data_IF_453098254854
#
_entry.id   IF_453098254854
#
_cell.length_a   1.000
_cell.length_b   1.000
_cell.length_c   1.000
_cell.angle_alpha   90.00
_cell.angle_beta   90.00
_cell.angle_gamma   90.00
#
_symmetry.space_group_name_H-M   'P 1'
#
loop_
_entity.id
_entity.type
_entity.pdbx_description
1 polymer ?
#
# COMPACT_ATOMS: atom_id res chain seq x y z
N UNK A 1 -40.77 -70.57 -59.71
CA UNK A 1 -41.26 -69.28 -59.24
C UNK A 1 -41.06 -69.28 -57.98
N UNK A 2 -39.54 -69.88 -56.88
CA UNK A 2 -39.51 -69.85 -56.12
C UNK A 2 -38.33 -69.43 -55.97
N UNK A 3 -37.46 -68.93 -56.53
CA UNK A 3 -35.84 -68.46 -55.88
C UNK A 3 -36.12 -66.86 -55.75
N UNK A 4 -37.80 -66.22 -55.86
CA UNK A 4 -37.70 -64.78 -55.60
C UNK A 4 -38.45 -64.04 -54.39
N UNK A 5 -38.59 -65.53 -53.57
CA UNK A 5 -39.02 -65.47 -52.18
C UNK A 5 -37.81 -65.24 -50.78
N UNK A 6 -36.43 -65.30 -51.79
CA UNK A 6 -35.49 -65.76 -50.73
C UNK A 6 -35.06 -64.13 -50.75
N UNK A 7 -34.77 -63.89 -51.89
CA UNK A 7 -34.25 -62.34 -52.18
C UNK A 7 -34.90 -61.18 -51.54
N UNK A 8 -36.44 -61.25 -51.53
CA UNK A 8 -37.11 -60.11 -51.14
C UNK A 8 -37.41 -60.14 -49.49
N UNK A 9 -36.98 -61.39 -48.77
CA UNK A 9 -37.09 -61.86 -47.25
C UNK A 9 -35.83 -61.11 -47.22
N UNK A 10 -34.69 -61.29 -47.86
CA UNK A 10 -33.46 -60.73 -47.24
C UNK A 10 -32.93 -59.17 -47.23
N UNK A 11 -33.44 -58.63 -48.38
CA UNK A 11 -34.12 -56.91 -48.52
C UNK A 11 -34.69 -56.66 -47.16
N UNK A 12 -35.82 -56.87 -46.86
CA UNK A 12 -36.63 -56.83 -45.67
C UNK A 12 -35.76 -56.85 -44.16
N UNK A 13 -35.05 -57.74 -44.22
CA UNK A 13 -34.50 -58.12 -42.99
C UNK A 13 -33.06 -57.06 -42.59
N UNK A 14 -32.37 -57.02 -44.33
CA UNK A 14 -31.13 -55.89 -44.52
C UNK A 14 -31.98 -54.22 -43.98
N UNK A 15 -33.12 -54.33 -44.17
CA UNK A 15 -33.93 -52.69 -44.30
C UNK A 15 -34.48 -52.54 -42.81
N UNK A 16 -35.07 -53.52 -42.64
CA UNK A 16 -35.42 -53.72 -40.67
C UNK A 16 -34.23 -53.62 -40.05
N UNK A 17 -33.00 -54.25 -40.18
CA UNK A 17 -31.88 -53.90 -39.16
C UNK A 17 -31.43 -52.53 -39.51
N UNK A 18 -31.12 -51.95 -40.54
CA UNK A 18 -31.01 -50.31 -40.78
C UNK A 18 -31.74 -49.65 -39.98
N UNK A 19 -33.06 -49.70 -39.99
CA UNK A 19 -33.55 -48.76 -39.29
C UNK A 19 -33.60 -49.13 -37.60
N UNK A 20 -33.58 -50.24 -36.98
CA UNK A 20 -33.28 -50.70 -36.10
C UNK A 20 -31.67 -49.97 -35.60
N UNK A 21 -30.80 -49.60 -36.33
CA UNK A 21 -29.59 -49.38 -36.64
C UNK A 21 -29.54 -47.59 -36.54
N UNK A 22 -30.04 -47.70 -36.95
CA UNK A 22 -30.41 -45.43 -37.15
C UNK A 22 -31.13 -45.35 -35.64
N UNK A 23 -31.99 -45.68 -35.40
CA UNK A 23 -32.67 -45.81 -34.21
C UNK A 23 -31.67 -45.93 -32.86
N UNK A 24 -31.15 -46.68 -32.85
CA UNK A 24 -29.87 -46.90 -31.97
C UNK A 24 -29.19 -45.92 -32.21
N UNK A 25 -28.62 -45.07 -33.09
CA UNK A 25 -27.77 -44.23 -32.96
C UNK A 25 -28.27 -43.07 -33.06
N UNK A 26 -29.76 -42.84 -33.25
CA UNK A 26 -29.98 -41.50 -32.71
C UNK A 26 -30.39 -41.64 -31.01
N UNK A 27 -30.42 -42.61 -30.84
CA UNK A 27 -30.59 -42.50 -28.89
C UNK A 27 -28.95 -42.42 -28.22
N UNK A 28 -28.33 -42.95 -29.20
CA UNK A 28 -26.88 -42.71 -28.54
C UNK A 28 -26.19 -41.03 -28.94
N UNK A 29 -26.56 -40.76 -30.06
CA UNK A 29 -26.48 -39.00 -29.84
C UNK A 29 -27.16 -38.23 -29.02
N UNK A 30 -28.25 -38.29 -28.76
CA UNK A 30 -29.66 -37.71 -28.18
C UNK A 30 -28.78 -37.62 -26.41
N UNK A 31 -28.83 -38.79 -25.85
CA UNK A 31 -27.83 -39.24 -24.33
C UNK A 31 -27.27 -38.43 -24.09
N UNK A 32 -26.00 -38.49 -25.17
CA UNK A 32 -24.63 -37.97 -25.77
C UNK A 32 -24.98 -36.17 -25.60
N UNK A 33 -25.83 -35.95 -25.87
CA UNK A 33 -26.33 -34.15 -25.98
C UNK A 33 -26.88 -33.69 -25.14
N UNK A 34 -27.73 -34.18 -23.89
CA UNK A 34 -28.33 -34.26 -23.26
C UNK A 34 -27.38 -34.22 -21.96
N UNK A 35 -25.95 -35.20 -21.53
CA UNK A 35 -25.37 -35.40 -20.98
C UNK A 35 -24.44 -33.91 -21.31
N UNK A 36 -23.82 -34.07 -22.21
CA UNK A 36 -22.89 -32.71 -22.84
C UNK A 36 -23.74 -31.22 -22.14
N UNK A 37 -24.95 -31.09 -22.56
CA UNK A 37 -25.52 -29.59 -22.08
C UNK A 37 -25.67 -30.00 -20.43
N UNK A 38 -26.23 -30.79 -19.76
CA UNK A 38 -26.06 -30.69 -18.14
C UNK A 38 -24.70 -30.18 -17.69
N UNK A 39 -23.70 -31.08 -18.42
CA UNK A 39 -22.18 -30.82 -17.90
C UNK A 39 -21.78 -29.41 -17.79
N UNK A 40 -21.88 -28.72 -19.10
CA UNK A 40 -21.77 -27.18 -19.79
C UNK A 40 -22.45 -26.64 -18.67
N UNK A 41 -23.90 -27.21 -18.23
CA UNK A 41 -24.52 -25.77 -17.35
C UNK A 41 -24.14 -25.91 -16.13
N UNK A 42 -23.65 -27.17 -15.18
CA UNK A 42 -22.97 -27.20 -13.91
C UNK A 42 -21.23 -26.78 -14.22
N UNK A 43 -20.76 -26.69 -15.09
CA UNK A 43 -19.82 -25.77 -15.35
C UNK A 43 -19.86 -24.27 -15.29
N UNK A 44 -21.12 -23.94 -15.93
CA UNK A 44 -20.68 -22.41 -16.20
C UNK A 44 -21.59 -21.92 -14.20
N UNK A 45 -22.48 -22.75 -14.05
CA UNK A 45 -23.00 -22.38 -12.57
C UNK A 45 -21.79 -22.23 -11.85
N UNK A 46 -20.57 -23.46 -11.76
CA UNK A 46 -19.33 -23.36 -10.94
C UNK A 46 -18.66 -22.12 -11.02
N UNK A 47 -18.33 -21.65 -12.26
CA UNK A 47 -17.74 -20.53 -12.83
C UNK A 47 -18.41 -19.34 -12.61
N UNK A 48 -19.66 -19.18 -12.58
CA UNK A 48 -20.73 -18.08 -12.13
C UNK A 48 -20.36 -17.65 -10.50
N UNK A 49 -20.57 -18.90 -9.83
CA UNK A 49 -19.97 -19.22 -8.24
C UNK A 49 -19.03 -18.28 -7.87
N UNK A 50 -18.27 -18.95 -8.82
CA UNK A 50 -16.65 -18.89 -8.02
C UNK A 50 -16.07 -16.86 -8.77
N UNK A 51 -17.07 -16.73 -9.45
CA UNK A 51 -17.27 -15.08 -10.22
C UNK A 51 -17.69 -14.29 -8.59
N UNK A 52 -19.08 -14.78 -8.24
CA UNK A 52 -19.59 -14.02 -7.09
C UNK A 52 -18.90 -14.01 -6.14
N UNK A 53 -18.10 -14.59 -5.51
CA UNK A 53 -17.13 -14.89 -4.52
C UNK A 53 -16.02 -13.92 -4.76
N UNK A 54 -15.64 -14.01 -5.85
CA UNK A 54 -14.52 -12.82 -6.25
C UNK A 54 -14.68 -11.84 -6.08
N UNK A 55 -15.80 -11.27 -6.55
CA UNK A 55 -17.00 -9.85 -6.36
C UNK A 55 -16.83 -9.51 -5.12
N UNK A 56 -17.61 -10.33 -4.20
CA UNK A 56 -17.66 -10.01 -3.14
C UNK A 56 -16.33 -9.97 -1.85
N UNK A 57 -15.15 -10.83 -2.42
CA UNK A 57 -14.00 -10.07 -1.81
C UNK A 57 -13.62 -9.15 -2.03
N UNK A 58 -13.41 -8.59 -3.55
CA UNK A 58 -13.33 -7.11 -4.04
C UNK A 58 -13.96 -6.47 -3.64
N UNK A 59 -14.86 -6.39 -2.41
CA UNK A 59 -16.07 -5.50 -2.88
C UNK A 59 -15.85 -5.02 -1.04
N UNK A 60 -15.10 -6.19 -0.63
CA UNK A 60 -14.72 -6.63 0.91
C UNK A 60 -13.34 -5.42 1.17
N UNK A 61 -12.56 -5.57 -0.11
CA UNK A 61 -11.25 -5.50 -0.28
C UNK A 61 -11.32 -3.35 -0.09
N UNK A 62 -12.25 -3.73 -1.37
CA UNK A 62 -12.56 -1.98 -1.73
C UNK A 62 -13.01 -0.99 -0.08
N UNK A 63 -13.86 -2.17 0.60
CA UNK A 63 -14.70 -1.44 2.07
C UNK A 63 -13.30 -1.11 2.85
N UNK A 64 -12.52 -2.18 2.86
CA UNK A 64 -11.52 -2.20 4.16
C UNK A 64 -9.89 -0.75 3.28
N UNK A 65 -10.08 -0.97 2.12
CA UNK A 65 -9.22 0.27 1.55
C UNK A 65 -9.85 1.36 1.83
N UNK A 66 -10.77 1.99 1.85
CA UNK A 66 -11.68 3.24 1.86
C UNK A 66 -11.69 3.29 3.67
N UNK A 67 -11.71 2.93 4.16
CA UNK A 67 -11.35 2.60 5.81
C UNK A 67 -10.07 3.50 5.84
N UNK A 68 -9.05 2.59 5.13
CA UNK A 68 -7.66 2.81 5.21
C UNK A 68 -7.37 4.34 4.83
N UNK A 69 -8.05 4.65 4.05
CA UNK A 69 -8.08 6.58 3.25
C UNK A 69 -8.54 6.88 4.36
N UNK A 70 -9.35 6.61 4.86
CA UNK A 70 -10.02 8.12 5.47
C UNK A 70 -9.02 7.65 7.28
N UNK A 71 -8.46 7.06 7.58
CA UNK A 71 -7.96 6.21 8.40
C UNK A 71 -6.00 7.29 8.37
N UNK A 72 -5.73 7.32 6.88
CA UNK A 72 -5.09 8.23 6.40
C UNK A 72 -4.86 9.31 6.46
N UNK A 73 -6.67 9.99 6.29
CA UNK A 73 -6.54 11.46 5.98
C UNK A 73 -6.77 11.72 7.35
N UNK A 74 -7.02 11.68 8.53
CA UNK A 74 -7.39 11.78 9.68
C UNK A 74 -6.28 12.28 10.39
N UNK A 75 -5.14 11.05 10.35
CA UNK A 75 -3.42 10.75 10.75
C UNK A 75 -2.66 12.07 10.16
N UNK A 76 -3.22 12.66 8.81
CA UNK A 76 -2.58 13.63 8.11
C UNK A 76 -3.06 15.13 8.56
N UNK A 77 -4.02 15.07 9.05
CA UNK A 77 -4.56 16.48 9.73
C UNK A 77 -4.17 15.86 10.67
N UNK A 78 -4.02 15.17 11.86
CA UNK A 78 -3.26 15.28 12.81
C UNK A 78 -2.04 15.59 13.58
N UNK A 79 -1.14 15.24 12.30
CA UNK A 79 0.27 15.44 11.74
C UNK A 79 0.21 16.95 11.05
N UNK A 80 -0.53 17.65 10.57
CA UNK A 80 -0.60 18.53 10.33
C UNK A 80 -0.81 19.70 11.08
N UNK A 81 -1.39 19.01 12.50
CA UNK A 81 -2.08 20.48 13.31
C UNK A 81 -1.10 20.51 14.66
N UNK A 82 0.01 19.22 14.54
CA UNK A 82 0.71 18.97 15.40
C UNK A 82 1.98 20.14 14.97
N UNK A 83 2.59 19.85 13.78
CA UNK A 83 3.37 20.43 12.99
C UNK A 83 3.40 22.03 12.90
N UNK A 84 2.29 22.38 12.91
CA UNK A 84 1.40 23.82 13.04
C UNK A 84 1.99 24.21 14.50
N UNK A 85 1.52 23.79 15.57
CA UNK A 85 1.02 24.05 16.85
C UNK A 85 3.07 24.13 17.38
N UNK A 86 3.87 23.45 16.88
CA UNK A 86 5.13 23.15 17.14
C UNK A 86 5.64 24.48 16.31
N UNK A 87 5.53 24.73 15.25
CA UNK A 87 6.08 26.10 14.30
C UNK A 87 5.63 27.20 15.18
N UNK A 88 4.31 27.11 15.63
CA UNK A 88 4.07 28.48 16.65
C UNK A 88 4.93 28.48 17.69
N UNK A 89 5.25 27.19 18.96
CA UNK A 89 5.73 27.45 19.89
C UNK A 89 7.35 28.06 18.90
N UNK A 90 7.82 27.16 18.23
CA UNK A 90 9.41 27.57 17.80
C UNK A 90 9.24 29.49 17.44
N UNK A 91 8.24 29.85 17.26
CA UNK A 91 8.10 31.09 16.31
C UNK A 91 7.97 32.07 17.30
N UNK A 92 7.24 31.56 18.43
CA UNK A 92 6.99 32.24 19.65
C UNK A 92 8.41 31.86 20.64
N UNK A 93 9.26 31.56 20.76
CA UNK A 93 10.20 30.98 21.31
C UNK A 93 11.16 32.50 20.74
N UNK A 94 11.85 31.67 19.23
CA UNK A 94 12.50 33.08 18.68
C UNK A 94 12.17 34.32 18.73
N UNK A 95 10.93 34.86 18.76
CA UNK A 95 10.44 36.42 18.97
C UNK A 95 10.96 36.56 20.34
N UNK A 96 10.36 35.88 21.35
CA UNK A 96 11.24 35.70 22.74
C UNK A 96 12.92 35.99 23.01
N UNK A 97 13.28 35.15 22.20
CA UNK A 97 14.73 35.43 22.24
C UNK A 97 15.39 36.67 21.62
N UNK A 98 15.12 37.32 20.32
CA UNK A 98 14.46 38.41 19.63
C UNK A 98 14.81 39.64 20.56
N UNK A 99 13.62 39.46 21.51
CA UNK A 99 13.12 40.18 22.03
C UNK A 99 14.11 40.21 23.64
N UNK A 100 14.69 39.70 23.91
CA UNK A 100 16.23 39.49 24.60
C UNK A 100 17.32 39.93 24.08
N UNK A 101 17.69 40.07 22.76
CA UNK A 101 18.78 40.12 22.12
C UNK A 101 18.82 41.69 22.20
N UNK A 102 18.10 42.71 22.54
CA UNK A 102 18.54 44.49 23.53
C UNK A 102 19.92 44.57 23.86
N UNK A 103 20.34 43.48 24.17
CA UNK A 103 21.61 43.08 25.10
C UNK A 103 22.82 42.74 24.22
N UNK A 104 23.86 43.82 23.58
CA UNK A 104 24.61 43.10 22.83
C UNK A 104 25.74 42.32 23.24
N UNK A 105 25.60 41.99 24.30
CA UNK A 105 27.19 41.25 25.06
C UNK A 105 26.84 39.40 24.33
N UNK A 106 25.92 39.15 23.91
CA UNK A 106 25.95 37.55 23.35
C UNK A 106 27.09 37.51 21.95
N UNK A 107 26.26 38.31 21.43
CA UNK A 107 26.98 37.95 19.81
C UNK A 107 28.33 38.73 20.13
N UNK A 108 28.89 39.35 21.36
CA UNK A 108 30.45 39.97 21.80
C UNK A 108 31.24 38.80 22.10
N UNK A 109 30.43 38.08 23.07
CA UNK A 109 30.77 36.98 23.85
C UNK A 109 31.37 35.87 22.36
N UNK A 110 30.23 35.89 21.50
CA UNK A 110 30.71 34.37 19.94
C UNK A 110 31.73 35.09 19.68
N UNK A 111 31.98 36.44 19.00
CA UNK A 111 33.48 37.06 18.48
C UNK A 111 34.69 36.35 19.52
N UNK A 112 34.20 36.78 20.72
CA UNK A 112 35.59 36.85 21.38
C UNK A 112 36.15 35.12 21.76
N UNK A 113 34.96 34.58 22.13
CA UNK A 113 35.65 33.21 21.80
C UNK A 113 35.59 32.49 20.58
N UNK A 114 35.52 32.89 19.50
CA UNK A 114 35.50 32.20 18.06
C UNK A 114 37.27 33.01 17.87
N UNK A 115 37.74 33.29 18.45
CA UNK A 115 39.07 34.27 18.84
C UNK A 115 39.74 33.30 19.89
N UNK A 116 38.82 32.63 20.77
CA UNK A 116 40.02 31.67 21.58
C UNK A 116 40.66 32.51 22.79
N UNK A 117 39.78 33.85 22.39
CA UNK A 117 40.60 34.81 23.83
C UNK A 117 39.81 34.35 25.11
N UNK A 118 39.13 34.38 25.13
CA UNK A 118 38.29 34.30 26.68
C UNK A 118 38.06 32.99 26.97
N UNK A 119 37.78 32.99 28.31
CA UNK A 119 37.64 31.28 29.45
C UNK A 119 36.52 31.39 29.55
N UNK A 120 35.85 30.04 29.68
CA UNK A 120 34.80 29.30 30.29
C UNK A 120 34.32 30.67 31.51
N UNK A 121 35.57 30.86 32.59
CA UNK A 121 34.98 31.89 33.72
C UNK A 121 34.60 33.12 33.50
N UNK A 122 35.67 33.95 32.33
CA UNK A 122 35.32 35.36 32.02
C UNK A 122 33.98 34.79 31.47
N UNK A 123 33.41 34.00 30.59
CA UNK A 123 32.21 34.07 29.78
C UNK A 123 30.91 34.04 30.32
N UNK A 124 31.28 33.35 31.69
CA UNK A 124 30.10 33.36 33.02
C UNK A 124 30.09 34.86 33.86
N UNK A 125 31.13 34.87 33.74
CA UNK A 125 31.59 36.43 34.84
C UNK A 125 31.13 37.90 34.21
N UNK A 126 31.22 37.95 32.92
CA UNK A 126 31.38 39.24 32.47
C UNK A 126 30.22 38.78 30.81
N UNK A 127 30.22 37.88 30.66
CA UNK A 127 28.61 37.94 29.38
C UNK A 127 28.13 37.71 29.68
N UNK A 128 27.52 37.03 31.52
CA UNK A 128 26.07 36.61 32.09
C UNK A 128 25.89 35.46 31.28
N UNK A 129 26.69 34.37 30.63
CA UNK A 129 26.44 33.38 30.18
C UNK A 129 25.92 31.63 31.13
N UNK A 130 25.49 30.96 31.07
CA UNK A 130 25.16 29.96 31.24
C UNK A 130 26.65 29.13 31.48
N UNK A 131 27.21 28.02 32.27
CA UNK A 131 28.09 27.66 32.80
C UNK A 131 27.98 26.20 31.70
N UNK A 132 26.43 25.85 31.49
CA UNK A 132 26.49 25.12 29.69
C UNK A 132 26.67 25.73 28.62
N UNK A 133 26.23 26.82 28.14
CA UNK A 133 26.78 27.74 27.32
C UNK A 133 28.06 28.28 27.23
N UNK A 134 28.85 28.31 28.20
CA UNK A 134 29.66 28.48 28.06
C UNK A 134 31.12 27.56 27.82
N UNK A 135 30.63 26.44 28.55
CA UNK A 135 31.46 24.72 27.72
C UNK A 135 31.47 24.58 26.50
N UNK A 136 29.88 24.62 26.09
CA UNK A 136 29.53 24.12 24.74
C UNK A 136 30.00 25.40 23.35
N UNK A 137 30.34 26.27 23.86
CA UNK A 137 30.69 27.10 23.53
C UNK A 137 32.25 26.92 22.77
N UNK A 138 33.10 26.67 23.90
CA UNK A 138 34.46 26.52 24.12
C UNK A 138 34.50 24.97 23.30
N UNK A 139 33.72 24.11 23.59
CA UNK A 139 33.94 22.66 22.76
C UNK A 139 33.57 23.45 20.99
N UNK A 140 32.72 23.79 21.21
CA UNK A 140 32.67 24.10 19.61
C UNK A 140 33.86 24.69 18.86
N UNK A 141 34.02 25.87 19.33
CA UNK A 141 35.15 26.44 18.94
C UNK A 141 36.34 25.95 18.99
N UNK A 142 36.93 24.78 19.82
CA UNK A 142 37.96 24.12 20.01
C UNK A 142 37.49 22.79 18.79
N UNK A 143 36.95 22.80 18.34
CA UNK A 143 36.84 21.25 17.40
C UNK A 143 37.35 21.89 15.65
N UNK A 144 37.08 23.51 15.48
CA UNK A 144 37.35 23.93 14.61
C UNK A 144 38.98 24.54 14.44
N UNK A 145 39.93 24.39 15.52
CA UNK A 145 40.84 24.62 15.70
C UNK A 145 42.11 23.73 14.71
N UNK A 146 42.86 24.02 13.31
CA UNK A 146 43.24 22.65 12.65
C UNK A 146 44.24 22.80 13.70
N UNK A 147 44.66 21.22 13.95
CA UNK A 147 45.47 20.36 14.26
C UNK A 147 47.34 21.42 13.47
N UNK A 148 47.55 22.26 14.14
CA UNK A 148 48.89 22.76 14.15
C UNK A 148 49.89 21.84 14.49
N UNK A 149 50.47 20.94 13.62
CA UNK A 149 51.35 19.97 13.98
C UNK A 149 52.95 20.68 14.02
#
# INVERSE_FOLDING_TARGET
>A
MTEHFGLAGWLALVSFLMVIGLGIVTVIVYRNLLGAQTTRERWFQSQIERIDREQRALESALAGLGKHIDQVDSSTAEIAQQLKAQSERINARIEAVAAEDDQPGFSHALRLAAQGRVSVKELIDDFGMSESEARLLMQVNQRDRPLSR
#
